data_IF_284372724925
#
_entry.id   IF_284372724925
#
_cell.length_a   1.000
_cell.length_b   1.000
_cell.length_c   1.000
_cell.angle_alpha   90.00
_cell.angle_beta   90.00
_cell.angle_gamma   90.00
#
_symmetry.space_group_name_H-M   'P 1'
#
loop_
_entity.id
_entity.type
_entity.pdbx_description
1 polymer ?
#
# COMPACT_ATOMS: atom_id res chain seq x y z
N UNK A 1 -3.20 23.34 49.96
CA UNK A 1 -3.74 22.49 49.46
C UNK A 1 -2.42 21.46 48.43
N UNK A 2 -1.77 20.96 48.75
CA UNK A 2 -0.69 20.16 47.47
C UNK A 2 -0.75 19.62 46.51
N UNK A 3 -0.69 20.30 45.57
CA UNK A 3 -1.57 19.70 44.22
C UNK A 3 -0.27 18.64 43.79
N UNK A 4 -0.55 17.53 43.80
CA UNK A 4 -0.07 16.25 43.44
C UNK A 4 -0.13 16.49 42.03
N UNK A 5 0.98 16.83 41.12
CA UNK A 5 1.19 16.44 40.16
C UNK A 5 1.31 15.30 39.78
N UNK A 6 -0.07 14.90 38.89
CA UNK A 6 -0.04 13.77 38.12
C UNK A 6 0.89 13.19 37.06
N UNK A 7 1.91 13.53 37.37
CA UNK A 7 2.63 13.15 36.46
C UNK A 7 1.88 11.45 35.84
N UNK A 8 1.93 11.78 34.10
CA UNK A 8 1.65 10.92 32.97
C UNK A 8 2.35 9.36 33.50
N UNK A 9 1.65 8.27 33.97
CA UNK A 9 2.83 7.38 34.31
C UNK A 9 3.89 6.85 32.89
N UNK A 10 5.23 6.96 32.93
CA UNK A 10 6.11 7.08 32.08
C UNK A 10 5.83 6.02 31.37
N UNK A 11 5.62 6.54 30.27
CA UNK A 11 5.40 5.69 29.23
C UNK A 11 6.16 4.10 29.06
N UNK A 12 6.15 3.48 29.37
CA UNK A 12 6.86 2.39 29.45
C UNK A 12 5.42 1.58 28.93
N UNK A 13 5.78 1.93 27.52
CA UNK A 13 5.61 0.73 26.27
C UNK A 13 6.53 0.06 26.59
N UNK A 14 6.05 -1.87 26.91
CA UNK A 14 6.71 -2.29 27.22
C UNK A 14 7.94 -2.39 26.81
N UNK A 15 9.40 -2.46 27.54
CA UNK A 15 10.30 -2.97 26.79
C UNK A 15 10.60 -3.42 25.54
N UNK A 16 11.02 -2.97 24.69
CA UNK A 16 10.55 -3.51 23.63
C UNK A 16 11.79 -4.82 23.13
N UNK A 17 10.91 -5.87 23.19
CA UNK A 17 11.93 -7.51 23.28
C UNK A 17 12.63 -7.59 22.25
N UNK A 18 13.15 -6.76 20.96
CA UNK A 18 13.80 -6.78 20.06
C UNK A 18 14.91 -5.92 19.94
N UNK A 19 16.42 -6.80 19.55
CA UNK A 19 17.40 -5.81 19.55
C UNK A 19 17.09 -4.87 18.84
N UNK A 20 18.45 -3.35 18.97
CA UNK A 20 17.99 -2.59 18.49
C UNK A 20 18.74 -2.80 17.37
N UNK A 21 19.48 -4.01 16.90
CA UNK A 21 20.08 -4.53 15.98
C UNK A 21 19.00 -4.56 14.75
N UNK A 22 17.84 -5.72 15.44
CA UNK A 22 16.98 -6.31 14.65
C UNK A 22 15.72 -5.16 14.04
N UNK A 23 15.56 -4.09 14.72
CA UNK A 23 15.08 -3.06 14.57
C UNK A 23 15.46 -2.43 13.55
N UNK A 24 16.48 -1.99 13.09
CA UNK A 24 17.35 -1.67 12.48
C UNK A 24 17.63 -2.29 10.55
N UNK A 25 17.55 -3.86 11.05
CA UNK A 25 17.22 -4.67 9.89
C UNK A 25 15.49 -4.28 9.21
N UNK A 26 14.99 -4.63 9.87
CA UNK A 26 13.53 -5.15 9.78
C UNK A 26 13.22 -3.39 9.16
N UNK A 27 13.44 -2.53 9.85
CA UNK A 27 13.18 -1.09 9.08
C UNK A 27 13.79 -0.91 7.79
N UNK A 28 15.01 -1.43 7.72
CA UNK A 28 15.68 -1.25 6.45
C UNK A 28 15.03 -2.61 4.96
N UNK A 29 14.65 -3.57 5.40
CA UNK A 29 13.90 -4.37 4.74
C UNK A 29 12.54 -4.11 4.26
N UNK A 30 11.88 -3.60 5.25
CA UNK A 30 10.55 -2.95 5.02
C UNK A 30 10.61 -1.49 3.92
N UNK A 31 11.83 -0.36 4.27
CA UNK A 31 12.08 0.49 3.55
C UNK A 31 11.87 0.10 1.75
N UNK A 32 12.88 -1.31 1.83
CA UNK A 32 13.37 -1.49 0.64
C UNK A 32 11.98 -2.38 0.01
N UNK A 33 11.10 -2.93 0.66
CA UNK A 33 9.85 -3.73 0.00
C UNK A 33 9.00 -2.16 -0.25
N UNK A 34 8.56 -0.84 -0.14
CA UNK A 34 8.16 0.27 -0.08
C UNK A 34 8.56 0.77 -1.21
N UNK A 35 10.42 0.68 -1.62
CA UNK A 35 10.42 1.38 -2.67
C UNK A 35 10.17 0.52 -3.69
N UNK A 36 10.41 -0.95 -3.77
CA UNK A 36 10.54 -1.92 -4.73
C UNK A 36 8.28 -1.64 -5.90
N UNK A 37 7.78 -1.84 -4.09
CA UNK A 37 5.87 -1.57 -3.93
C UNK A 37 5.38 -0.20 -5.01
N UNK A 38 6.18 0.85 -4.95
CA UNK A 38 6.08 2.12 -5.69
C UNK A 38 7.18 2.47 -6.88
N UNK A 39 8.11 1.78 -7.38
CA UNK A 39 8.70 1.00 -8.69
C UNK A 39 7.70 -0.05 -9.38
N UNK A 40 6.87 -0.94 -8.57
CA UNK A 40 6.22 -1.67 -9.08
C UNK A 40 4.64 -0.94 -9.83
N UNK A 41 4.18 0.04 -8.79
CA UNK A 41 3.21 1.00 -9.14
C UNK A 41 2.93 2.00 -10.16
N UNK A 42 4.52 2.51 -10.51
CA UNK A 42 5.05 3.75 -11.44
C UNK A 42 4.59 2.61 -12.95
N UNK A 43 5.54 1.42 -12.62
CA UNK A 43 5.63 0.38 -13.58
C UNK A 43 4.34 0.18 -14.10
N UNK A 44 2.89 -0.10 -13.37
CA UNK A 44 1.81 -0.54 -13.77
C UNK A 44 0.86 0.46 -14.43
N UNK A 45 1.04 2.06 -13.84
CA UNK A 45 0.01 3.22 -14.15
C UNK A 45 0.04 3.03 -15.38
N UNK A 46 0.97 3.23 -16.44
CA UNK A 46 0.62 3.31 -18.00
C UNK A 46 -0.10 2.14 -18.29
N UNK A 47 -0.18 0.44 -17.98
CA UNK A 47 -1.14 -0.36 -18.20
C UNK A 47 -2.36 -0.32 -17.69
N UNK A 48 -2.32 0.05 -16.28
CA UNK A 48 -3.75 0.54 -15.75
C UNK A 48 -4.87 1.31 -16.29
N UNK A 49 -4.10 2.64 -16.33
CA UNK A 49 -4.87 3.83 -17.16
C UNK A 49 -4.41 3.98 -17.99
N UNK A 50 -4.18 2.75 -19.65
CA UNK A 50 -4.47 3.31 -20.60
C UNK A 50 -5.50 2.42 -21.06
N UNK A 51 -6.69 3.14 -21.83
CA UNK A 51 -8.07 2.72 -22.27
C UNK A 51 -8.48 1.73 -23.03
N UNK A 52 -6.69 1.90 -23.69
CA UNK A 52 -6.58 0.60 -25.26
C UNK A 52 -6.19 -0.84 -24.78
N UNK A 53 -5.81 -0.75 -23.12
CA UNK A 53 -5.22 -1.89 -22.63
C UNK A 53 -6.19 -3.54 -23.06
N UNK A 54 -5.82 -4.58 -24.55
CA UNK A 54 -7.08 -4.83 -24.91
C UNK A 54 -8.06 -6.09 -23.95
N UNK A 55 -6.93 -6.28 -22.59
CA UNK A 55 -8.05 -7.31 -21.26
C UNK A 55 -8.86 -6.49 -20.95
N UNK A 56 -9.30 -5.11 -20.51
CA UNK A 56 -10.06 -4.72 -19.06
C UNK A 56 -11.45 -4.01 -20.38
N UNK A 57 -10.71 -3.33 -21.49
CA UNK A 57 -12.05 -2.72 -22.59
C UNK A 57 -12.29 -3.51 -23.30
N UNK A 58 -12.93 -4.76 -22.99
CA UNK A 58 -14.10 -5.90 -23.41
C UNK A 58 -14.83 -5.23 -23.71
N UNK A 59 -15.74 -4.37 -24.35
CA UNK A 59 -17.11 -3.84 -24.42
C UNK A 59 -17.57 -4.95 -25.25
N UNK A 60 -19.02 -5.52 -24.64
CA UNK A 60 -19.51 -6.30 -25.28
C UNK A 60 -19.95 -5.54 -26.49
N UNK A 61 -19.90 -6.09 -27.57
CA UNK A 61 -20.34 -5.46 -29.29
C UNK A 61 -21.91 -6.11 -29.10
N UNK A 62 -22.70 -5.05 -29.51
CA UNK A 62 -23.89 -5.65 -29.28
C UNK A 62 -24.94 -5.20 -30.86
N UNK A 63 -23.71 -5.55 -31.76
CA UNK A 63 -24.26 -5.50 -33.34
C UNK A 63 -25.17 -6.75 -33.19
N UNK A 64 -26.69 -5.98 -33.11
CA UNK A 64 -27.45 -6.74 -33.43
C UNK A 64 -27.09 -6.80 -35.16
N UNK A 65 -27.27 -7.95 -35.35
CA UNK A 65 -27.26 -8.41 -36.70
C UNK A 65 -28.65 -8.02 -37.41
N UNK A 66 -29.42 -7.11 -38.45
CA UNK A 66 -30.23 -7.07 -39.04
C UNK A 66 -30.47 -7.82 -39.84
N UNK A 67 -31.39 -8.87 -39.72
CA UNK A 67 -32.19 -10.04 -40.17
C UNK A 67 -32.33 -9.41 -41.64
N UNK A 68 -31.96 -9.75 -43.06
CA UNK A 68 -32.83 -8.96 -43.62
C UNK A 68 -34.41 -9.88 -44.25
N UNK A 69 -35.19 -8.94 -44.52
CA UNK A 69 -36.99 -9.58 -44.30
C UNK A 69 -36.59 -9.74 -45.87
#
# INVERSE_FOLDING_TARGET
>A
MPQSIYSLPSDYTEDNPFTKREITFFAFIYTISVILLICMYEYLMPVINNPTYPHYNRVPSYEIHKTPK
#
